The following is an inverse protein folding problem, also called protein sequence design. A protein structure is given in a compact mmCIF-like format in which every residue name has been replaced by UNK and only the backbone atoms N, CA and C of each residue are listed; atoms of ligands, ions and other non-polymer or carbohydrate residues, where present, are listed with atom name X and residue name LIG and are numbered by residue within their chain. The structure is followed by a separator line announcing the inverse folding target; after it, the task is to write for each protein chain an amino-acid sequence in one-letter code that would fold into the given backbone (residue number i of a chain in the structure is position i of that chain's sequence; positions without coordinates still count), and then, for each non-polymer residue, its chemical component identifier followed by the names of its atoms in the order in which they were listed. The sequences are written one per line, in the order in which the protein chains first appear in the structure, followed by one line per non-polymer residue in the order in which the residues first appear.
data_IF_936837752415
#
_entry.id   IF_936837752415
#
_cell.length_a   1.000
_cell.length_b   1.000
_cell.length_c   1.000
_cell.angle_alpha   90.00
_cell.angle_beta   90.00
_cell.angle_gamma   90.00
#
_symmetry.space_group_name_H-M   'P 1'
#
loop_
_entity.id
_entity.type
_entity.pdbx_description
1 polymer ?
#
# COMPACT_ATOMS: atom_id res chain seq x y z
N UNK A 1 14.80 42.38 -15.70
CA UNK A 1 14.39 41.59 -15.40
C UNK A 1 15.34 40.72 -13.83
N UNK A 2 15.10 41.13 -12.64
CA UNK A 2 15.54 40.02 -11.79
C UNK A 2 15.62 39.09 -11.80
N UNK A 3 16.52 37.89 -12.11
CA UNK A 3 16.64 36.73 -12.25
C UNK A 3 16.28 36.11 -10.70
N UNK A 4 15.61 35.52 -10.42
CA UNK A 4 15.40 34.96 -9.13
C UNK A 4 16.27 33.39 -8.77
N UNK A 5 17.55 34.20 -8.33
CA UNK A 5 18.69 32.60 -7.76
C UNK A 5 18.33 32.54 -6.40
N UNK A 6 18.22 30.42 -6.24
CA UNK A 6 18.11 29.69 -5.39
C UNK A 6 19.70 29.34 -4.87
N UNK A 7 19.71 29.23 -3.57
CA UNK A 7 21.28 28.69 -3.15
C UNK A 7 20.76 27.44 -2.80
N UNK A 8 21.96 26.79 -3.00
CA UNK A 8 21.70 25.03 -2.64
C UNK A 8 21.05 24.39 -1.85
N UNK A 9 21.03 25.13 -0.65
CA UNK A 9 20.34 24.66 0.46
C UNK A 9 18.94 25.41 0.17
N UNK A 10 18.07 26.29 -0.24
CA UNK A 10 16.85 26.28 -0.34
C UNK A 10 16.31 25.30 -2.26
N UNK A 11 17.38 25.54 -3.04
CA UNK A 11 17.15 24.66 -3.95
C UNK A 11 16.74 22.85 -3.38
N UNK A 12 17.76 22.89 -1.98
CA UNK A 12 17.11 21.20 -1.28
C UNK A 12 15.86 21.19 -0.91
N UNK A 13 15.77 22.04 -0.45
CA UNK A 13 14.31 22.22 0.27
C UNK A 13 13.29 22.38 -0.83
N UNK A 14 13.44 23.12 -1.66
CA UNK A 14 12.10 23.14 -2.70
C UNK A 14 12.15 21.62 -3.71
N UNK A 15 12.86 21.03 -3.56
CA UNK A 15 13.32 19.46 -4.08
C UNK A 15 12.99 18.55 -3.41
N UNK A 16 13.40 18.57 -1.59
CA UNK A 16 12.89 17.68 -1.06
C UNK A 16 14.10 16.56 -1.17
N UNK A 17 15.34 17.54 -1.62
CA UNK A 17 16.63 16.37 -1.67
C UNK A 17 17.48 16.80 -0.72
N UNK A 18 18.28 15.53 -0.28
CA UNK A 18 19.47 16.57 0.69
C UNK A 18 20.13 17.72 -0.14
N UNK A 19 21.34 18.76 0.45
CA UNK A 19 21.63 19.70 -0.31
C UNK A 19 23.40 19.06 -0.87
N UNK A 20 23.56 18.15 -0.42
CA UNK A 20 24.68 17.22 -1.30
C UNK A 20 24.38 16.59 -2.50
N UNK A 21 23.04 15.91 -2.51
CA UNK A 21 22.53 16.01 -4.07
C UNK A 21 22.39 16.41 -4.95
N UNK A 22 21.96 17.93 -4.43
CA UNK A 22 21.97 19.45 -5.27
C UNK A 22 23.29 19.94 -5.70
N UNK A 23 24.46 19.84 -4.89
CA UNK A 23 25.70 19.81 -4.97
C UNK A 23 26.41 19.00 -6.31
N UNK A 24 25.93 17.58 -6.06
CA UNK A 24 26.43 16.77 -6.73
C UNK A 24 25.99 16.54 -8.35
N UNK A 25 24.51 17.11 -8.43
CA UNK A 25 24.50 17.33 -9.58
C UNK A 25 24.40 18.77 -10.30
N UNK A 26 24.55 19.99 -9.31
CA UNK A 26 25.79 20.96 -9.81
C UNK A 26 26.72 20.71 -10.80
N UNK A 27 28.02 19.58 -10.18
CA UNK A 27 29.27 19.24 -10.55
C UNK A 27 28.64 18.40 -11.72
N UNK A 28 28.16 18.15 -11.64
CA UNK A 28 27.44 16.39 -12.99
C UNK A 28 27.07 17.53 -13.84
N UNK A 29 26.59 18.39 -14.07
CA UNK A 29 25.99 19.62 -15.00
C UNK A 29 24.57 19.42 -15.09
N UNK A 30 23.79 18.65 -14.37
CA UNK A 30 22.07 18.14 -14.41
C UNK A 30 21.52 19.25 -14.18
N UNK A 31 21.63 20.06 -13.86
CA UNK A 31 21.19 21.54 -12.72
C UNK A 31 22.16 22.69 -13.31
N UNK A 32 21.37 23.67 -14.06
CA UNK A 32 22.19 24.70 -14.79
C UNK A 32 22.39 25.22 -13.36
N UNK A 33 24.12 26.57 -13.09
CA UNK A 33 24.08 26.88 -11.99
C UNK A 33 25.59 27.75 -12.38
N UNK A 34 25.48 28.54 -12.00
CA UNK A 34 26.71 29.36 -11.71
C UNK A 34 27.76 29.71 -10.22
N UNK A 35 28.46 29.91 -10.49
CA UNK A 35 29.23 30.15 -8.96
C UNK A 35 29.52 31.90 -8.85
N UNK A 36 29.66 31.97 -7.81
CA UNK A 36 29.69 33.60 -7.13
C UNK A 36 31.46 33.71 -7.13
N UNK A 37 32.13 35.08 -6.92
CA UNK A 37 33.44 35.12 -7.24
C UNK A 37 34.05 34.41 -5.59
N UNK A 38 32.71 34.51 -4.59
CA UNK A 38 33.19 33.57 -3.19
C UNK A 38 32.73 31.95 -3.21
N UNK A 39 32.87 31.19 -4.39
CA UNK A 39 32.89 30.01 -4.75
C UNK A 39 31.81 29.31 -4.67
N UNK A 40 30.54 30.19 -3.94
CA UNK A 40 28.74 29.36 -3.84
C UNK A 40 28.41 29.52 -5.44
N UNK A 41 27.65 28.63 -5.05
CA UNK A 41 26.98 27.45 -6.49
C UNK A 41 25.36 29.33 -6.34
N UNK A 42 24.99 29.34 -7.32
CA UNK A 42 23.41 30.10 -7.54
C UNK A 42 22.70 29.29 -8.67
N UNK A 43 21.73 29.25 -7.93
CA UNK A 43 20.74 28.11 -9.34
C UNK A 43 19.64 28.63 -10.03
N UNK A 44 19.40 29.16 -10.99
CA UNK A 44 18.26 29.58 -11.56
C UNK A 44 16.89 29.23 -11.30
N UNK A 45 16.11 29.96 -11.27
CA UNK A 45 15.15 29.28 -10.74
C UNK A 45 13.85 28.50 -11.51
N UNK A 46 14.00 28.64 -12.61
CA UNK A 46 13.82 28.01 -13.83
C UNK A 46 14.73 26.44 -14.22
N UNK A 47 15.74 26.34 -13.58
CA UNK A 47 16.34 25.13 -13.30
C UNK A 47 16.19 24.06 -12.20
N UNK A 48 15.29 24.97 -11.10
CA UNK A 48 14.74 24.31 -9.95
C UNK A 48 13.55 23.42 -10.13
N UNK A 49 12.65 24.59 -11.30
CA UNK A 49 11.09 24.29 -11.85
C UNK A 49 11.66 23.73 -12.50
N UNK A 50 11.73 22.85 -13.85
CA UNK A 50 12.22 21.82 -14.51
C UNK A 50 12.69 20.90 -13.96
N UNK A 51 12.97 20.57 -12.70
CA UNK A 51 13.52 19.37 -11.74
C UNK A 51 12.10 19.28 -10.94
N UNK A 52 11.52 20.18 -10.49
CA UNK A 52 10.24 19.89 -9.55
C UNK A 52 9.42 19.08 -10.56
N UNK A 53 9.06 17.77 -9.45
CA UNK A 53 8.21 17.01 -10.00
C UNK A 53 6.55 17.36 -10.44
N UNK A 54 6.21 17.59 -11.71
CA UNK A 54 4.96 18.67 -12.52
C UNK A 54 4.22 17.96 -11.28
N UNK A 55 3.15 19.87 -10.82
CA UNK A 55 2.14 19.50 -10.41
C UNK A 55 1.39 18.34 -10.19
N UNK A 56 0.87 17.33 -9.85
CA UNK A 56 0.04 16.97 -10.56
C UNK A 56 -1.46 17.30 -9.92
N UNK A 57 -2.08 17.86 -10.39
CA UNK A 57 -3.15 18.28 -10.16
C UNK A 57 -3.85 17.23 -8.87
N UNK A 58 -4.65 18.33 -7.66
CA UNK A 58 -5.16 18.21 -6.53
C UNK A 58 -6.18 17.35 -6.86
N UNK A 59 -6.44 16.47 -8.02
CA UNK A 59 -7.01 15.54 -8.02
C UNK A 59 -6.88 14.17 -7.43
N UNK A 60 -5.16 13.76 -7.88
CA UNK A 60 -4.62 12.90 -6.60
C UNK A 60 -4.02 13.27 -4.79
N UNK A 61 -5.17 14.10 -4.60
CA UNK A 61 -5.10 14.27 -2.40
C UNK A 61 -5.85 13.04 -2.38
N UNK A 62 -5.20 11.93 -1.61
CA UNK A 62 -5.72 11.06 -1.11
C UNK A 62 -7.06 11.29 -1.27
N UNK A 63 -7.95 10.62 -1.64
CA UNK A 63 -9.36 10.22 -1.00
C UNK A 63 -8.92 9.49 0.03
N UNK A 64 -8.62 10.24 1.08
CA UNK A 64 -9.19 9.65 2.56
C UNK A 64 -10.87 8.83 1.84
N UNK A 65 -10.62 7.52 2.31
CA UNK A 65 -11.88 7.27 1.92
C UNK A 65 -12.44 7.56 3.85
N UNK A 66 -14.00 8.16 3.89
CA UNK A 66 -14.19 8.24 5.34
C UNK A 66 -13.83 7.13 6.07
N UNK A 67 -13.38 7.89 7.34
CA UNK A 67 -12.53 6.94 8.60
C UNK A 67 -13.86 5.82 8.74
N UNK A 68 -14.62 5.57 8.32
CA UNK A 68 -16.08 4.69 8.25
C UNK A 68 -16.08 3.91 7.71
N UNK A 69 -15.12 3.91 6.25
CA UNK A 69 -15.03 2.80 5.50
C UNK A 69 -13.76 2.00 5.49
N UNK A 70 -12.98 2.40 6.26
CA UNK A 70 -12.19 1.47 7.03
C UNK A 70 -12.42 -0.04 7.41
N UNK A 71 -11.83 -1.07 6.71
CA UNK A 71 -12.07 -2.11 7.16
C UNK A 71 -12.08 -2.88 8.20
N UNK A 72 -12.61 -2.96 9.47
CA UNK A 72 -12.75 -3.25 10.58
C UNK A 72 -12.66 -5.05 11.00
N UNK A 73 -11.92 -5.68 11.81
CA UNK A 73 -12.16 -7.17 11.90
C UNK A 73 -13.53 -6.59 12.93
N UNK A 74 -14.11 -8.11 13.57
CA UNK A 74 -15.09 -8.63 14.24
C UNK A 74 -15.16 -7.55 15.46
N UNK A 75 -13.87 -7.87 16.21
CA UNK A 75 -13.64 -7.71 17.68
C UNK A 75 -13.57 -5.92 17.51
N UNK A 76 -12.86 -5.21 16.64
CA UNK A 76 -12.25 -4.63 16.20
C UNK A 76 -13.51 -3.42 15.96
N UNK A 77 -14.52 -4.18 15.92
CA UNK A 77 -15.59 -3.27 15.02
C UNK A 77 -16.36 -2.85 16.57
N UNK A 78 -16.72 -3.59 17.16
CA UNK A 78 -17.43 -4.35 18.69
C UNK A 78 -16.18 -3.95 19.65
N UNK A 79 -15.28 -2.93 19.84
CA UNK A 79 -14.10 -2.52 20.63
C UNK A 79 -14.83 -1.47 21.30
N UNK A 80 -15.11 -0.97 22.87
CA UNK A 80 -15.70 0.08 23.24
C UNK A 80 -14.39 0.83 23.57
N UNK A 81 -14.49 2.09 23.29
CA UNK A 81 -13.17 2.95 23.31
C UNK A 81 -11.76 2.10 22.52
N UNK A 82 -11.42 1.38 21.46
CA UNK A 82 -10.61 0.07 21.55
C UNK A 82 -9.94 -0.19 22.28
N UNK A 83 -10.99 -0.90 23.04
CA UNK A 83 -9.92 -1.88 24.19
C UNK A 83 -11.05 -3.37 23.85
N UNK A 84 -10.51 -4.34 23.80
CA UNK A 84 -10.93 -5.28 22.32
C UNK A 84 -11.00 -6.69 24.50
N UNK A 85 -12.23 -7.11 24.37
CA UNK A 85 -12.46 -7.93 25.31
C UNK A 85 -11.69 -9.54 25.34
N UNK A 86 -11.03 -9.43 26.58
CA UNK A 86 -10.11 -10.91 26.74
C UNK A 86 -11.14 -11.99 26.15
N UNK A 87 -11.78 -12.33 26.00
CA UNK A 87 -13.07 -13.04 25.26
C UNK A 87 -12.39 -13.13 24.21
N UNK A 88 -12.62 -12.06 23.30
CA UNK A 88 -12.46 -11.98 21.57
C UNK A 88 -10.82 -12.75 21.33
N UNK A 89 -9.73 -13.02 22.38
CA UNK A 89 -9.05 -13.28 22.04
C UNK A 89 -9.08 -14.69 21.62
N UNK A 90 -9.73 -15.59 22.68
CA UNK A 90 -10.07 -16.92 22.45
C UNK A 90 -10.45 -17.24 21.48
N UNK A 91 -11.14 -16.52 20.60
CA UNK A 91 -12.14 -17.03 19.57
C UNK A 91 -11.10 -17.08 18.59
N UNK A 92 -11.85 -18.41 17.57
CA UNK A 92 -11.02 -18.89 16.15
C UNK A 92 -11.10 -17.38 15.39
N UNK A 93 -12.53 -16.87 15.12
CA UNK A 93 -12.26 -15.67 14.09
C UNK A 93 -10.90 -14.33 14.54
N UNK A 94 -10.75 -14.46 16.16
CA UNK A 94 -9.91 -13.44 16.15
C UNK A 94 -8.32 -14.33 15.95
N UNK A 95 -8.11 -15.33 16.73
CA UNK A 95 -6.63 -16.12 16.70
C UNK A 95 -6.47 -16.67 14.97
N UNK A 96 -7.10 -16.73 13.76
CA UNK A 96 -6.98 -16.67 12.87
C UNK A 96 -7.28 -15.30 11.90
N UNK A 97 -7.55 -14.28 12.41
CA UNK A 97 -7.71 -12.84 12.18
C UNK A 97 -8.64 -12.96 10.44
N UNK A 98 -10.20 -13.91 10.78
CA UNK A 98 -10.86 -13.40 9.74
C UNK A 98 -11.67 -12.81 9.51
N UNK A 99 -11.60 -12.21 8.47
CA UNK A 99 -12.45 -11.11 7.92
C UNK A 99 -13.74 -11.45 8.16
N UNK A 100 -14.29 -12.57 7.74
CA UNK A 100 -15.49 -12.98 7.70
C UNK A 100 -15.52 -13.79 8.97
N UNK A 101 -15.89 -13.11 10.48
CA UNK A 101 -16.48 -13.95 11.37
C UNK A 101 -17.34 -15.07 11.30
N UNK A 102 -18.73 -14.55 10.14
CA UNK A 102 -19.71 -15.14 9.50
C UNK A 102 -18.97 -16.57 9.42
N UNK A 103 -18.59 -16.76 8.62
CA UNK A 103 -18.09 -18.28 7.41
C UNK A 103 -17.47 -19.12 8.95
N UNK A 104 -17.30 -18.38 10.09
CA UNK A 104 -16.55 -19.71 11.00
C UNK A 104 -17.39 -20.02 12.02
N UNK A 105 -18.93 -18.91 12.26
CA UNK A 105 -19.82 -19.09 12.69
C UNK A 105 -20.28 -20.64 13.52
N UNK A 106 -20.54 -21.24 12.46
CA UNK A 106 -21.44 -22.90 12.30
C UNK A 106 -20.22 -23.91 12.96
N UNK A 107 -19.10 -23.18 13.30
CA UNK A 107 -17.93 -23.74 13.49
C UNK A 107 -18.47 -24.68 15.08
N UNK A 108 -18.38 -26.14 15.56
CA UNK A 108 -18.75 -26.21 16.81
C UNK A 108 -17.88 -25.30 18.01
N UNK A 109 -18.56 -25.36 18.97
CA UNK A 109 -18.30 -24.55 20.11
C UNK A 109 -16.91 -24.57 20.88
N UNK A 110 -16.93 -26.08 20.78
CA UNK A 110 -15.39 -26.74 21.51
C UNK A 110 -14.35 -26.36 20.81
N UNK A 111 -14.09 -25.61 19.19
CA UNK A 111 -13.24 -25.35 18.49
C UNK A 111 -13.63 -23.57 17.74
N UNK A 112 -14.72 -23.13 18.09
CA UNK A 112 -15.28 -22.58 16.90
C UNK A 112 -15.03 -21.30 17.44
N UNK A 113 -16.02 -20.18 17.00
CA UNK A 113 -16.76 -18.48 17.30
C UNK A 113 -17.28 -18.93 18.26
N UNK A 114 -16.88 -18.04 19.31
CA UNK A 114 -17.23 -17.94 20.11
C UNK A 114 -18.41 -17.10 21.04
N UNK A 115 -18.89 -16.49 19.36
CA UNK A 115 -20.45 -15.65 19.46
C UNK A 115 -20.61 -14.61 20.62
N UNK A 116 -19.60 -14.26 20.81
CA UNK A 116 -19.35 -13.20 21.30
C UNK A 116 -20.64 -11.90 21.63
N UNK A 117 -20.73 -11.49 20.22
CA UNK A 117 -21.07 -10.44 19.68
C UNK A 117 -22.23 -10.66 18.55
N UNK A 118 -23.01 -12.23 18.85
CA UNK A 118 -23.71 -12.68 17.49
C UNK A 118 -24.87 -13.33 18.48
N UNK A 119 -25.43 -11.68 18.29
CA UNK A 119 -27.00 -12.30 19.52
C UNK A 119 -28.20 -12.77 18.39
N UNK A 120 -27.65 -12.47 17.11
CA UNK A 120 -28.73 -12.32 15.87
C UNK A 120 -28.06 -13.20 15.07
N UNK A 121 -29.20 -13.32 13.80
CA UNK A 121 -28.48 -14.03 12.45
C UNK A 121 -27.70 -13.04 12.26
N UNK A 122 -26.61 -13.66 11.42
CA UNK A 122 -26.03 -12.70 10.51
C UNK A 122 -26.06 -11.57 9.70
N UNK A 123 -27.26 -12.17 8.97
CA UNK A 123 -28.29 -11.26 8.32
C UNK A 123 -28.83 -9.97 9.02
N UNK A 124 -28.77 -9.41 10.22
CA UNK A 124 -29.18 -8.82 11.17
C UNK A 124 -27.74 -8.16 11.73
N UNK A 125 -26.93 -8.70 12.02
CA UNK A 125 -25.88 -8.38 12.21
C UNK A 125 -25.57 -7.02 12.36
N UNK A 126 -25.11 -5.78 12.27
CA UNK A 126 -24.22 -4.83 12.12
C UNK A 126 -23.08 -4.86 11.05
N UNK A 127 -22.06 -5.94 12.17
CA UNK A 127 -20.77 -5.91 11.35
C UNK A 127 -21.02 -6.57 10.15
N UNK A 128 -22.25 -7.69 9.88
CA UNK A 128 -22.17 -8.47 8.43
C UNK A 128 -22.78 -6.73 7.91
N UNK A 129 -23.66 -6.28 7.69
CA UNK A 129 -24.29 -5.72 7.35
C UNK A 129 -23.20 -4.65 6.51
N UNK A 130 -22.48 -3.71 7.84
CA UNK A 130 -21.69 -2.86 6.91
C UNK A 130 -20.34 -3.61 6.65
N UNK A 131 -19.56 -4.88 6.94
CA UNK A 131 -18.28 -5.12 6.40
C UNK A 131 -18.40 -6.19 5.65
N UNK A 132 -19.47 -7.22 5.43
CA UNK A 132 -19.69 -8.02 4.18
C UNK A 132 -19.77 -8.12 2.85
N UNK A 133 -19.98 -6.36 2.41
CA UNK A 133 -19.46 -5.99 1.08
C UNK A 133 -17.90 -5.12 1.19
N UNK A 134 -17.29 -5.78 2.21
CA UNK A 134 -15.80 -4.80 1.87
C UNK A 134 -15.17 -5.47 0.80
N UNK A 135 -14.57 -5.65 -0.13
CA UNK A 135 -13.85 -6.47 -0.76
C UNK A 135 -12.96 -6.69 -0.21
N UNK A 136 -11.89 -7.49 -1.66
CA UNK A 136 -10.49 -7.31 -0.85
C UNK A 136 -9.54 -5.96 -0.92
N UNK A 137 -8.70 -5.17 -0.37
CA UNK A 137 -8.04 -4.04 -0.22
C UNK A 137 -6.64 -4.82 -0.68
N UNK A 138 -6.12 -3.99 -1.87
CA UNK A 138 -4.63 -4.49 -1.93
C UNK A 138 -4.16 -2.38 -2.08
N UNK A 139 -2.67 -2.93 -2.02
CA UNK A 139 -1.79 -1.37 -2.10
C UNK A 139 -0.72 -2.15 -2.93
N UNK A 140 -0.61 -0.83 -4.04
CA UNK A 140 0.25 -0.95 -4.74
C UNK A 140 1.48 0.02 -4.62
N UNK A 141 2.48 -0.70 -4.19
CA UNK A 141 3.84 0.46 -4.11
C UNK A 141 5.01 0.34 -5.17
N UNK A 142 4.74 1.92 -5.62
CA UNK A 142 5.31 1.91 -7.15
C UNK A 142 5.99 3.39 -7.45
N UNK A 143 6.32 3.50 -7.97
CA UNK A 143 6.91 5.16 -8.68
C UNK A 143 6.30 5.20 -10.30
N UNK A 144 6.16 3.69 -10.45
CA UNK A 144 5.26 3.86 -12.06
C UNK A 144 4.28 4.68 -12.24
N UNK A 145 4.09 6.24 -12.36
CA UNK A 145 2.87 6.65 -12.68
C UNK A 145 1.90 6.43 -14.06
N UNK A 146 2.61 4.96 -14.79
CA UNK A 146 1.85 4.66 -15.52
C UNK A 146 0.83 3.50 -15.35
N UNK A 147 1.50 3.10 -14.03
CA UNK A 147 0.73 1.80 -13.42
C UNK A 147 0.03 2.20 -12.83
N UNK A 148 0.07 3.30 -11.72
CA UNK A 148 -1.02 4.17 -11.28
C UNK A 148 -2.34 4.37 -11.99
N UNK A 149 -2.07 5.47 -13.26
CA UNK A 149 -2.96 5.97 -14.36
C UNK A 149 -4.03 4.49 -14.70
N UNK A 150 -3.15 3.48 -15.10
CA UNK A 150 -4.11 2.58 -15.70
C UNK A 150 -4.93 2.04 -14.96
N UNK A 151 -4.39 1.25 -13.53
CA UNK A 151 -5.28 1.04 -12.49
C UNK A 151 -6.24 1.95 -11.96
N UNK A 152 -6.24 3.46 -11.63
CA UNK A 152 -7.02 4.46 -11.27
C UNK A 152 -8.17 4.61 -11.74
N UNK A 153 -8.00 4.17 -13.17
CA UNK A 153 -9.51 4.20 -14.17
C UNK A 153 -10.38 3.14 -14.47
N UNK A 154 -9.42 1.99 -13.52
CA UNK A 154 -10.74 0.42 -13.32
C UNK A 154 -11.52 0.79 -11.57
N UNK A 155 -12.59 1.07 -11.65
CA UNK A 155 -13.07 0.67 -10.36
C UNK A 155 -14.06 -1.11 -10.88
N UNK A 156 -13.96 -1.56 -9.55
CA UNK A 156 -14.29 -2.71 -9.42
C UNK A 156 -14.45 -2.84 -7.47
N UNK A 157 -15.98 -3.16 -7.33
CA UNK A 157 -16.42 -3.25 -6.20
C UNK A 157 -15.92 -4.38 -5.48
N UNK A 158 -15.54 -5.39 -5.86
CA UNK A 158 -14.61 -6.79 -4.88
C UNK A 158 -13.04 -6.09 -4.70
N UNK A 159 -12.49 -5.08 -5.54
CA UNK A 159 -11.54 -5.30 -5.03
C UNK A 159 -10.74 -3.72 -4.98
N UNK A 160 -10.51 -3.46 -3.82
CA UNK A 160 -9.87 -1.54 -3.63
C UNK A 160 -8.36 -1.35 -3.59
N UNK A 161 -8.19 -0.75 -4.50
CA UNK A 161 -6.70 -0.63 -4.56
C UNK A 161 -6.34 1.09 -4.19
N UNK A 162 -5.22 1.03 -3.40
CA UNK A 162 -4.18 2.22 -3.07
C UNK A 162 -2.85 2.39 -3.73
N UNK A 163 -2.53 3.59 -3.70
CA UNK A 163 -0.69 3.63 -4.21
C UNK A 163 -0.16 4.09 -3.27
N UNK A 164 0.80 3.50 -2.98
CA UNK A 164 2.00 4.23 -2.31
C UNK A 164 3.21 4.23 -3.12
N UNK A 165 4.39 5.90 -3.38
CA UNK A 165 5.38 6.19 -4.13
C UNK A 165 6.39 5.82 -3.26
N UNK A 166 6.57 5.88 -1.84
CA UNK A 166 7.73 5.99 -1.06
C UNK A 166 7.17 4.73 0.75
N UNK A 167 8.20 4.38 1.45
CA UNK A 167 8.06 3.99 2.35
C UNK A 167 6.73 4.42 3.54
N UNK A 168 7.62 5.75 3.65
CA UNK A 168 6.37 6.65 4.68
C UNK A 168 4.72 6.53 3.93
N UNK A 169 4.41 6.72 2.93
CA UNK A 169 3.13 6.79 2.25
C UNK A 169 2.40 5.35 2.32
N UNK A 170 3.38 3.81 2.20
CA UNK A 170 3.00 2.76 2.61
C UNK A 170 2.52 2.65 4.31
N UNK A 171 3.38 2.80 4.65
CA UNK A 171 3.09 2.93 6.56
C UNK A 171 2.12 4.03 6.84
N UNK A 172 1.61 5.07 6.23
CA UNK A 172 0.32 5.60 6.50
C UNK A 172 -0.57 4.74 6.02
N UNK A 173 -0.86 4.70 5.25
CA UNK A 173 -1.44 3.25 4.25
C UNK A 173 -1.84 2.54 4.96
N UNK A 174 -0.80 1.93 6.05
CA UNK A 174 -0.79 0.51 6.64
C UNK A 174 -1.98 0.65 8.03
N UNK A 175 -2.01 2.13 8.35
CA UNK A 175 -2.53 2.28 9.58
C UNK A 175 -3.73 3.14 9.25
N UNK A 176 -4.05 3.67 8.05
CA UNK A 176 -5.41 3.65 7.95
C UNK A 176 -6.17 2.54 6.84
N UNK A 177 -5.88 1.66 6.17
CA UNK A 177 -6.09 1.03 4.91
C UNK A 177 -6.38 -0.87 4.93
N UNK A 178 -5.18 -1.23 6.01
CA UNK A 178 -4.67 -2.37 6.09
C UNK A 178 -4.55 -3.28 5.06
N UNK A 179 -4.45 -2.89 4.10
CA UNK A 179 -4.49 -3.66 2.66
C UNK A 179 -4.08 -5.59 3.33
N UNK A 180 -4.85 -6.48 2.06
CA UNK A 180 -4.36 -7.87 2.59
C UNK A 180 -3.33 -7.96 1.61
N UNK A 181 -3.31 -7.26 0.81
CA UNK A 181 -2.22 -7.22 -0.74
C UNK A 181 -1.37 -6.61 -0.26
N UNK A 182 0.34 -6.12 -0.50
CA UNK A 182 0.98 -5.54 -0.84
C UNK A 182 1.76 -6.12 -2.14
N UNK A 183 1.22 -5.34 -3.11
CA UNK A 183 1.88 -5.17 -4.88
C UNK A 183 3.32 -4.73 -4.93
N UNK A 184 4.61 -4.98 -4.40
CA UNK A 184 5.82 -3.82 -4.27
C UNK A 184 6.25 -4.45 -5.68
N UNK A 185 6.73 -3.11 -5.99
CA UNK A 185 7.65 -2.85 -7.84
C UNK A 185 9.03 -3.01 -7.54
N UNK A 186 9.29 -3.96 -8.13
CA UNK A 186 11.11 -4.23 -7.45
C UNK A 186 11.90 -3.34 -8.73
N UNK A 187 11.16 -2.30 -8.95
CA UNK A 187 12.46 -0.64 -9.92
C UNK A 187 12.57 -0.07 -8.64
N UNK A 188 12.56 -0.23 -7.22
CA UNK A 188 13.16 0.30 -6.15
C UNK A 188 14.40 -0.31 -5.99
N UNK A 189 14.66 -1.74 -6.92
CA UNK A 189 16.13 -2.84 -6.85
C UNK A 189 16.46 -3.61 -5.72
N UNK A 190 17.01 -4.44 -5.65
CA UNK A 190 16.81 -5.59 -5.47
C UNK A 190 16.99 -5.28 -3.34
N UNK A 191 18.02 -4.29 -2.89
CA UNK A 191 18.03 -4.48 -1.73
C UNK A 191 17.02 -4.02 -1.07
N UNK A 192 16.22 -2.40 -1.45
CA UNK A 192 15.40 -1.79 -0.99
C UNK A 192 14.01 -2.56 -1.22
N UNK A 193 13.83 -2.97 -2.29
CA UNK A 193 12.67 -4.68 -2.53
C UNK A 193 12.76 -5.11 -1.29
N UNK A 194 13.90 -5.53 -0.78
CA UNK A 194 13.60 -7.03 0.09
C UNK A 194 13.58 -5.70 1.58
N UNK A 195 14.26 -4.58 1.96
CA UNK A 195 14.07 -4.19 2.82
C UNK A 195 12.51 -3.82 2.99
N UNK A 196 11.88 -3.28 2.12
CA UNK A 196 9.85 -2.84 1.68
C UNK A 196 9.82 -4.57 2.43
N UNK A 197 9.77 -5.16 1.89
CA UNK A 197 9.39 -6.85 2.00
C UNK A 197 9.60 -6.83 3.41
N UNK A 198 10.61 -6.91 4.42
CA UNK A 198 10.96 -7.28 5.67
C UNK A 198 10.38 -6.45 6.59
N UNK A 199 10.34 -5.32 6.74
CA UNK A 199 9.43 -4.18 7.42
C UNK A 199 7.87 -4.32 6.92
N UNK A 200 7.81 -4.75 5.99
CA UNK A 200 5.69 -4.88 5.75
C UNK A 200 5.58 -6.74 6.39
N UNK A 201 6.58 -7.28 6.30
CA UNK A 201 5.84 -8.75 6.92
C UNK A 201 6.34 -8.76 8.47
N UNK A 202 7.23 -7.60 8.84
CA UNK A 202 7.64 -7.67 10.66
C UNK A 202 6.22 -6.40 11.47
N UNK A 203 5.34 -6.12 10.21
CA UNK A 203 4.47 -5.05 11.18
C UNK A 203 3.55 -5.33 11.55
N UNK A 204 3.46 -5.46 12.93
CA UNK A 204 2.46 -6.39 13.57
C UNK A 204 0.95 -5.71 13.62
N UNK A 205 0.61 -4.48 12.93
CA UNK A 205 -0.79 -3.74 12.05
C UNK A 205 -1.15 -4.75 10.88
N UNK A 206 -0.09 -5.43 10.49
CA UNK A 206 -0.44 -5.97 8.90
C UNK A 206 -0.33 -7.48 8.92
N UNK A 207 -0.12 -8.14 9.67
CA UNK A 207 0.77 -9.82 10.21
C UNK A 207 -0.07 -10.27 9.34
N UNK A 208 -1.00 -10.66 8.91
CA UNK A 208 -1.37 -11.59 7.83
C UNK A 208 -1.67 -10.86 6.51
N UNK A 209 -1.00 -9.57 5.99
CA UNK A 209 -0.75 -8.97 4.53
C UNK A 209 0.04 -10.32 3.68
N UNK A 210 -0.25 -10.40 2.46
CA UNK A 210 0.28 -11.22 1.29
C UNK A 210 1.00 -9.99 0.31
N UNK A 211 2.66 -10.34 -0.06
CA UNK A 211 3.30 -9.73 -0.86
C UNK A 211 3.61 -10.61 -1.94
N UNK A 212 2.88 -9.48 -3.17
CA UNK A 212 3.22 -9.82 -4.46
C UNK A 212 3.97 -8.78 -4.54
N UNK A 213 5.11 -9.56 -5.60
CA UNK A 213 6.48 -8.67 -6.30
C UNK A 213 5.75 -8.15 -7.48
N UNK A 214 6.25 -7.08 -8.50
CA UNK A 214 5.89 -6.79 -9.72
C UNK A 214 7.62 -6.60 -10.28
N UNK A 215 7.23 -7.05 -11.53
CA UNK A 215 8.89 -6.13 -12.42
C UNK A 215 8.21 -6.16 -13.80
N UNK A 216 9.23 -5.99 -14.81
CA UNK A 216 9.14 -5.80 -15.96
C UNK A 216 10.23 -6.92 -16.58
N UNK A 217 10.61 -7.71 -16.06
CA UNK A 217 11.84 -8.42 -16.46
C UNK A 217 11.50 -9.64 -15.05
N UNK A 218 11.58 -10.97 -15.32
CA UNK A 218 10.90 -11.96 -15.23
C UNK A 218 12.55 -12.93 -13.82
N UNK A 219 12.73 -12.04 -13.39
CA UNK A 219 14.11 -12.87 -12.64
C UNK A 219 13.64 -12.91 -11.37
N UNK A 220 13.68 -14.21 -11.09
CA UNK A 220 12.78 -14.76 -9.69
C UNK A 220 14.04 -15.16 -8.92
N UNK A 221 15.38 -14.99 -9.09
CA UNK A 221 16.45 -15.85 -8.30
C UNK A 221 17.23 -14.44 -7.36
N UNK A 222 16.84 -12.83 -7.68
CA UNK A 222 17.17 -11.99 -7.50
C UNK A 222 15.89 -11.54 -5.77
N UNK A 223 15.19 -12.22 -5.68
CA UNK A 223 14.27 -11.79 -4.73
C UNK A 223 13.28 -12.91 -3.77
N UNK A 224 14.40 -14.25 -4.05
CA UNK A 224 13.31 -15.47 -3.67
C UNK A 224 14.18 -15.51 -2.05
N UNK A 225 12.58 -14.75 -1.29
CA UNK A 225 12.72 -15.08 0.02
C UNK A 225 11.34 -15.54 0.37
N UNK A 226 11.33 -16.41 1.80
CA UNK A 226 10.03 -17.59 1.56
C UNK A 226 9.00 -16.31 2.28
N UNK A 227 8.82 -15.31 1.86
CA UNK A 227 8.01 -14.22 2.59
C UNK A 227 6.50 -13.94 1.17
N UNK A 228 7.27 -14.22 -0.08
CA UNK A 228 6.74 -13.57 -1.14
C UNK A 228 5.59 -14.74 -1.89
N UNK A 229 4.53 -14.44 -1.89
CA UNK A 229 3.27 -14.79 -1.95
C UNK A 229 2.91 -14.97 -3.44
N UNK A 230 3.49 -14.25 -4.51
CA UNK A 230 3.36 -14.45 -5.50
C UNK A 230 3.68 -13.30 -6.68
N UNK A 231 4.34 -13.07 -8.03
CA UNK A 231 4.30 -12.47 -8.58
C UNK A 231 3.43 -12.03 -9.95
N UNK A 232 3.41 -10.67 -10.68
CA UNK A 232 3.06 -9.83 -11.66
C UNK A 232 3.90 -9.62 -12.06
N UNK A 233 3.80 -10.14 -13.82
CA UNK A 233 4.71 -8.91 -15.00
C UNK A 233 4.09 -7.57 -15.07
N UNK A 234 4.85 -6.15 -15.01
CA UNK A 234 3.88 -5.42 -15.69
C UNK A 234 4.66 -4.86 -17.22
N UNK A 235 3.74 -4.19 -17.63
CA UNK A 235 1.96 -3.93 -16.96
C UNK A 235 0.89 -4.86 -17.10
N UNK A 236 0.37 -4.85 -16.17
CA UNK A 236 -1.06 -5.52 -15.65
C UNK A 236 -2.10 -5.29 -15.79
N UNK A 237 -3.17 -5.78 -15.86
CA UNK A 237 -4.48 -5.24 -15.79
C UNK A 237 -5.55 -5.45 -14.21
N UNK A 238 -6.01 -4.53 -13.80
CA UNK A 238 -6.85 -5.27 -12.42
C UNK A 238 -7.54 -6.57 -12.53
N UNK A 239 -8.16 -6.92 -13.67
CA UNK A 239 -8.05 -8.04 -13.69
C UNK A 239 -6.80 -9.54 -13.45
N UNK A 240 -6.21 -9.34 -13.85
CA UNK A 240 -5.11 -10.21 -13.75
C UNK A 240 -4.28 -10.22 -12.48
N UNK A 241 -4.73 -8.94 -11.62
CA UNK A 241 -3.93 -8.99 -10.48
C UNK A 241 -5.11 -9.52 -9.72
N UNK A 242 -6.45 -9.69 -9.82
CA UNK A 242 -8.22 -10.42 -9.23
C UNK A 242 -7.89 -11.57 -9.31
N UNK A 243 -7.04 -12.41 -10.71
CA UNK A 243 -7.01 -13.51 -10.97
C UNK A 243 -5.79 -13.98 -10.21
N UNK A 244 -5.19 -13.14 -10.13
CA UNK A 244 -3.90 -13.49 -8.82
C UNK A 244 -3.87 -13.97 -7.28
N UNK A 245 -4.71 -12.72 -6.69
CA UNK A 245 -5.11 -13.17 -5.31
C UNK A 245 -6.46 -13.86 -5.25
N UNK A 246 -7.12 -14.09 -6.10
CA UNK A 246 -7.86 -15.20 -6.22
C UNK A 246 -7.63 -16.60 -6.22
N UNK A 247 -6.35 -16.69 -6.83
CA UNK A 247 -5.47 -17.99 -6.92
C UNK A 247 -6.36 -18.36 -8.62
N UNK A 248 -6.22 -19.83 -9.11
CA UNK A 248 -6.74 -20.17 -10.10
C UNK A 248 -8.15 -20.86 -9.57
N UNK A 249 -9.42 -19.72 -9.67
CA UNK A 249 -10.44 -20.05 -9.78
C UNK A 249 -10.74 -21.50 -9.64
N UNK A 250 -11.86 -21.55 -8.09
CA UNK A 250 -12.38 -22.67 -7.90
C UNK A 250 -12.45 -23.84 -8.68
N UNK A 251 -12.20 -24.45 -9.37
CA UNK A 251 -12.72 -25.60 -10.08
C UNK A 251 -14.24 -25.72 -9.43
N UNK A 252 -15.16 -25.92 -10.21
CA UNK A 252 -16.67 -26.01 -10.08
C UNK A 252 -16.18 -27.37 -9.63
N UNK A 253 -17.02 -27.95 -8.78
CA UNK A 253 -17.08 -29.62 -8.57
C UNK A 253 -17.39 -30.81 -9.12
N UNK A 254 -16.31 -31.42 -8.84
CA UNK A 254 -16.25 -32.61 -9.86
C UNK A 254 -17.00 -33.61 -10.32
N UNK A 255 -16.85 -33.67 -11.81
CA UNK A 255 -17.70 -34.88 -12.40
C UNK A 255 -16.09 -36.21 -12.65
N UNK A 256 -15.59 -37.03 -11.87
CA UNK A 256 -15.42 -38.03 -12.70
C UNK A 256 -14.63 -39.05 -11.63
#
# INVERSE_FOLDING_TARGET
MAEDYYTTTEASKLLSVSPDTVLKWVRAGKIDSYRTPGGHARIPKAAVVSLLPERVPAEHAVVVPDADAAFKYCWDFYACDGEIEDQCHKCVAYRSRARRCYEMRDIPEQFGHLKLHCETDCKECEYYRTMAHHGTSAMIVSRNKNLARLLSGASDEELTIKFASSEYECAALIEQFRPDYAIIDCSFGAARTRDICHHLTDDERIPLMRIILTSRNAKMKDYCDSEVFGWIIKPFTLRQLKDLIEGPAKLPNGDA
#
